data_IF_601143884062
#
_entry.id   IF_601143884062
#
_cell.length_a   1.000
_cell.length_b   1.000
_cell.length_c   1.000
_cell.angle_alpha   90.00
_cell.angle_beta   90.00
_cell.angle_gamma   90.00
#
_symmetry.space_group_name_H-M   'P 1'
#
loop_
_entity.id
_entity.type
_entity.pdbx_description
1 polymer ?
#
# COMPACT_ATOMS: atom_id res chain seq x y z
N UNK A 1 -26.86 26.76 27.06
CA UNK A 1 -26.61 25.13 26.43
C UNK A 1 -27.09 25.39 25.10
N UNK A 2 -26.53 25.22 24.20
CA UNK A 2 -26.30 25.35 22.99
C UNK A 2 -26.80 23.92 22.85
N UNK A 3 -28.51 23.21 22.22
CA UNK A 3 -28.94 21.70 22.41
C UNK A 3 -27.90 20.83 21.41
N UNK A 4 -27.54 19.77 22.22
CA UNK A 4 -27.01 19.01 21.08
C UNK A 4 -26.99 18.75 19.78
N UNK A 5 -28.21 18.63 19.20
CA UNK A 5 -28.82 18.90 17.88
C UNK A 5 -28.07 20.37 16.88
N UNK A 6 -28.03 21.55 17.68
CA UNK A 6 -26.96 22.71 17.24
C UNK A 6 -25.85 22.21 16.79
N UNK A 7 -24.95 21.57 17.71
CA UNK A 7 -23.67 20.91 17.45
C UNK A 7 -23.47 20.25 16.45
N UNK A 8 -24.27 19.19 16.36
CA UNK A 8 -24.61 18.45 15.78
C UNK A 8 -24.69 18.85 13.61
N UNK A 9 -25.55 19.99 13.94
CA UNK A 9 -26.10 20.84 12.59
C UNK A 9 -24.50 21.14 11.80
N UNK A 10 -23.90 21.98 13.46
CA UNK A 10 -22.78 22.58 12.98
C UNK A 10 -21.45 21.98 12.18
N UNK A 11 -21.24 20.77 13.08
CA UNK A 11 -20.64 19.77 12.59
C UNK A 11 -20.88 19.05 11.25
N UNK A 12 -21.75 19.12 11.04
CA UNK A 12 -22.16 17.95 9.99
C UNK A 12 -22.34 19.66 8.65
N UNK A 13 -22.52 20.57 8.75
CA UNK A 13 -22.25 21.47 7.96
C UNK A 13 -20.71 21.93 7.25
N UNK A 14 -20.01 21.78 8.55
CA UNK A 14 -18.49 21.36 8.45
C UNK A 14 -17.46 20.09 7.15
N UNK A 15 -18.84 18.82 8.13
CA UNK A 15 -18.05 17.94 7.09
C UNK A 15 -18.45 17.70 5.90
N UNK A 16 -19.66 17.62 5.73
CA UNK A 16 -20.72 17.75 4.68
C UNK A 16 -20.26 18.09 3.12
N UNK A 17 -19.64 19.01 2.89
CA UNK A 17 -18.85 20.00 1.89
C UNK A 17 -18.06 18.94 1.26
N UNK A 18 -16.90 19.06 2.52
CA UNK A 18 -15.21 18.60 2.47
C UNK A 18 -15.48 16.52 1.85
N UNK A 19 -16.39 16.15 2.77
CA UNK A 19 -16.93 14.81 2.33
C UNK A 19 -17.44 14.64 0.67
N UNK A 20 -18.44 15.33 0.50
CA UNK A 20 -18.83 15.33 -0.98
C UNK A 20 -17.81 15.59 -2.02
N UNK A 21 -16.97 16.83 -2.12
CA UNK A 21 -15.68 17.05 -2.52
C UNK A 21 -14.36 15.69 -2.82
N UNK A 22 -14.40 15.29 -1.70
CA UNK A 22 -13.65 14.18 -1.94
C UNK A 22 -14.72 13.06 -2.73
N UNK A 23 -15.04 12.75 -1.84
CA UNK A 23 -16.24 11.52 -2.81
C UNK A 23 -16.65 11.73 -4.21
N UNK A 24 -16.45 12.77 -4.68
CA UNK A 24 -16.34 13.05 -6.24
C UNK A 24 -15.01 12.89 -6.58
N UNK A 25 -13.94 13.28 -6.25
CA UNK A 25 -12.82 13.01 -6.52
C UNK A 25 -12.32 11.45 -6.86
N UNK A 26 -12.85 10.96 -5.41
CA UNK A 26 -12.43 9.20 -5.48
C UNK A 26 -13.40 8.59 -6.56
N UNK A 27 -14.80 9.08 -7.27
CA UNK A 27 -15.31 8.36 -7.77
C UNK A 27 -14.91 8.51 -8.94
N UNK A 28 -14.26 9.61 -9.73
CA UNK A 28 -13.48 9.67 -10.55
C UNK A 28 -11.97 9.01 -11.09
N UNK A 29 -11.55 9.00 -9.56
CA UNK A 29 -10.11 8.24 -9.86
C UNK A 29 -10.59 6.98 -9.61
N UNK A 30 -11.01 6.21 -9.03
CA UNK A 30 -11.46 4.60 -9.03
C UNK A 30 -12.26 4.47 -10.55
N UNK A 31 -12.85 5.43 -11.32
CA UNK A 31 -13.48 4.96 -12.45
C UNK A 31 -12.63 4.35 -13.38
N UNK A 32 -11.48 5.65 -13.26
CA UNK A 32 -10.44 5.92 -14.40
C UNK A 32 -9.58 4.74 -14.43
N UNK A 33 -9.24 4.60 -13.04
CA UNK A 33 -8.28 3.24 -13.24
C UNK A 33 -8.36 2.50 -12.93
N UNK A 34 -9.80 1.78 -12.27
CA UNK A 34 -10.12 0.30 -13.32
C UNK A 34 -10.41 0.52 -14.55
N UNK A 35 -11.02 1.54 -15.30
CA UNK A 35 -10.36 1.19 -17.01
C UNK A 35 -9.20 1.08 -17.28
N UNK A 36 -8.07 1.76 -17.08
CA UNK A 36 -7.19 1.12 -16.97
C UNK A 36 -6.48 -0.15 -16.66
N UNK A 37 -7.04 -0.38 -15.39
CA UNK A 37 -6.76 -1.97 -15.05
C UNK A 37 -7.18 -2.97 -16.35
N UNK A 38 -8.69 -2.51 -16.56
CA UNK A 38 -9.38 -3.19 -17.35
C UNK A 38 -8.63 -3.26 -18.78
N UNK A 39 -8.09 -2.43 -19.09
CA UNK A 39 -6.96 -2.31 -20.34
C UNK A 39 -5.65 -3.11 -20.66
N UNK A 40 -5.30 -3.51 -18.96
CA UNK A 40 -4.14 -4.62 -18.90
C UNK A 40 -3.01 -3.55 -18.51
N UNK A 41 -3.05 -2.12 -18.44
CA UNK A 41 -2.04 -1.22 -17.82
C UNK A 41 -0.73 -1.74 -16.84
N UNK A 42 -1.78 -3.46 -16.08
CA UNK A 42 -1.09 -3.81 -15.38
C UNK A 42 0.17 -4.89 -15.93
N UNK A 43 -0.17 -5.28 -17.20
CA UNK A 43 0.90 -5.84 -17.68
C UNK A 43 1.83 -5.62 -18.44
N UNK A 44 1.50 -3.80 -18.50
CA UNK A 44 2.31 -3.59 -18.93
C UNK A 44 4.05 -3.31 -18.30
N UNK A 45 3.77 -3.18 -17.05
CA UNK A 45 4.57 -3.08 -15.76
C UNK A 45 5.37 -4.47 -15.58
N UNK A 46 4.35 -5.69 -16.07
CA UNK A 46 4.66 -6.88 -15.66
C UNK A 46 5.95 -7.51 -17.06
N UNK A 47 5.99 -6.55 -17.43
CA UNK A 47 7.00 -6.99 -18.69
C UNK A 47 8.89 -7.24 -17.82
N UNK A 48 9.02 -6.19 -17.18
CA UNK A 48 10.07 -6.17 -16.43
C UNK A 48 10.35 -6.89 -15.50
N UNK A 49 9.87 -8.06 -14.96
CA UNK A 49 10.67 -8.94 -13.81
C UNK A 49 11.06 -10.30 -14.25
N UNK A 50 10.94 -10.23 -15.80
CA UNK A 50 11.63 -11.43 -16.52
C UNK A 50 13.41 -11.00 -16.34
N UNK A 51 13.47 -9.52 -16.73
CA UNK A 51 14.91 -9.45 -16.12
C UNK A 51 15.23 -8.85 -14.62
N UNK A 52 15.13 -9.24 -13.89
CA UNK A 52 15.38 -9.31 -12.44
C UNK A 52 15.11 -10.51 -11.93
N UNK A 53 14.68 -11.84 -12.36
CA UNK A 53 15.77 -12.75 -11.78
C UNK A 53 16.96 -13.50 -11.93
N UNK A 54 17.61 -13.52 -12.94
CA UNK A 54 18.53 -13.64 -13.49
C UNK A 54 20.00 -13.01 -12.61
N UNK A 55 19.73 -11.30 -12.18
CA UNK A 55 21.18 -10.94 -11.14
C UNK A 55 20.76 -11.87 -9.86
N UNK A 56 19.49 -12.28 -9.39
CA UNK A 56 19.36 -12.92 -8.07
C UNK A 56 19.45 -14.41 -8.41
N UNK A 57 19.99 -15.21 -9.38
CA UNK A 57 20.39 -16.47 -9.50
C UNK A 57 19.05 -17.50 -9.54
N UNK A 58 17.77 -16.58 -9.76
CA UNK A 58 16.23 -17.17 -9.75
C UNK A 58 16.20 -18.08 -11.27
N UNK A 59 15.33 -18.90 -11.46
CA UNK A 59 14.57 -19.08 -12.84
C UNK A 59 13.88 -18.51 -13.35
N UNK A 60 14.12 -18.19 -14.47
CA UNK A 60 13.00 -17.11 -15.34
C UNK A 60 11.36 -17.01 -15.01
N UNK A 61 11.50 -18.21 -14.48
CA UNK A 61 9.64 -19.03 -14.31
C UNK A 61 9.06 -18.14 -12.47
N UNK A 62 10.64 -17.81 -12.17
CA UNK A 62 10.08 -16.95 -10.97
C UNK A 62 9.41 -15.78 -11.24
N UNK A 63 9.93 -15.35 -12.26
CA UNK A 63 9.81 -13.96 -12.93
C UNK A 63 8.43 -13.88 -13.65
N UNK A 64 8.32 -15.03 -13.84
CA UNK A 64 6.66 -15.41 -14.49
C UNK A 64 5.42 -15.20 -12.95
N UNK A 65 6.33 -16.17 -12.24
CA UNK A 65 5.21 -15.84 -10.69
C UNK A 65 5.36 -14.73 -9.91
N UNK A 66 6.20 -13.60 -10.17
CA UNK A 66 6.31 -11.89 -10.00
C UNK A 66 5.52 -11.40 -10.61
N UNK A 67 5.68 -11.82 -12.03
CA UNK A 67 4.45 -11.10 -13.07
C UNK A 67 3.16 -11.12 -12.75
N UNK A 68 3.13 -12.49 -12.32
CA UNK A 68 1.22 -12.79 -12.01
C UNK A 68 1.34 -11.86 -10.25
N UNK A 69 2.23 -11.76 -9.82
CA UNK A 69 1.65 -10.84 -8.43
C UNK A 69 1.18 -9.75 -9.12
N UNK A 70 1.71 -9.24 -9.86
CA UNK A 70 1.14 -7.37 -10.81
C UNK A 70 -0.63 -7.58 -10.58
N UNK A 71 -0.44 -8.90 -11.04
CA UNK A 71 -1.91 -9.02 -11.63
C UNK A 71 -2.91 -9.32 -10.53
N UNK A 72 -2.38 -10.16 -9.46
CA UNK A 72 -3.34 -10.82 -8.45
C UNK A 72 -2.27 -11.22 -7.38
N UNK A 73 -1.95 -10.48 -6.42
CA UNK A 73 -1.17 -10.60 -5.82
C UNK A 73 -1.38 -12.56 -4.75
N UNK A 74 -2.52 -12.71 -4.82
CA UNK A 74 -2.85 -14.58 -4.49
C UNK A 74 -2.20 -15.43 -5.46
N UNK A 75 -2.32 -15.03 -7.00
CA UNK A 75 -2.39 -15.86 -7.65
C UNK A 75 -0.26 -16.21 -7.38
N UNK A 76 0.14 -15.03 -7.68
CA UNK A 76 1.64 -14.79 -7.87
C UNK A 76 2.11 -15.53 -6.43
N UNK A 77 1.61 -15.48 -5.26
CA UNK A 77 2.20 -16.35 -4.03
C UNK A 77 1.58 -17.46 -3.80
N UNK A 78 0.68 -17.67 -4.56
CA UNK A 78 0.13 -19.30 -4.60
C UNK A 78 1.32 -20.26 -5.36
N UNK A 79 1.47 -19.32 -6.57
CA UNK A 79 2.39 -19.77 -7.43
C UNK A 79 3.85 -20.23 -6.96
N UNK A 80 4.24 -18.91 -6.18
CA UNK A 80 5.31 -19.44 -5.19
C UNK A 80 5.53 -20.36 -4.49
N UNK A 81 4.28 -20.76 -3.93
CA UNK A 81 4.16 -21.47 -3.05
C UNK A 81 4.16 -22.77 -3.28
N UNK A 82 3.78 -23.14 -4.58
CA UNK A 82 3.51 -24.23 -5.72
C UNK A 82 4.90 -24.61 -6.03
N UNK A 83 5.98 -23.40 -6.14
CA UNK A 83 7.55 -23.99 -6.85
C UNK A 83 8.06 -24.56 -4.86
N UNK A 84 7.32 -23.79 -3.89
CA UNK A 84 8.04 -24.36 -2.99
C UNK A 84 8.01 -25.65 -2.80
N UNK A 85 6.47 -26.19 -3.11
CA UNK A 85 6.22 -27.23 -2.59
C UNK A 85 6.76 -28.32 -3.69
N UNK A 86 6.84 -28.33 -4.61
CA UNK A 86 7.37 -28.85 -6.05
C UNK A 86 9.04 -29.47 -5.72
N UNK A 87 9.46 -28.26 -4.65
CA UNK A 87 11.36 -28.54 -4.76
C UNK A 87 11.81 -27.81 -5.69
N UNK A 88 10.92 -27.29 -6.41
CA UNK A 88 11.79 -26.19 -7.70
C UNK A 88 12.80 -25.22 -6.82
N UNK A 89 12.45 -24.29 -5.62
CA UNK A 89 12.39 -23.44 -5.00
C UNK A 89 13.08 -23.96 -3.77
N UNK A 90 14.28 -24.00 -2.88
CA UNK A 90 14.53 -23.75 -1.33
C UNK A 90 13.53 -22.91 -0.58
N UNK A 91 13.26 -23.16 0.73
CA UNK A 91 13.25 -21.69 1.98
C UNK A 91 14.08 -20.71 1.60
N UNK A 92 15.11 -20.65 1.16
CA UNK A 92 15.71 -19.24 0.61
C UNK A 92 15.66 -18.94 -0.64
N UNK A 93 15.61 -19.32 -1.71
CA UNK A 93 15.40 -19.27 -2.84
C UNK A 93 13.89 -18.24 -2.90
N UNK A 94 12.49 -19.31 -2.26
CA UNK A 94 11.45 -18.56 -2.37
C UNK A 94 11.20 -17.31 -1.04
N UNK A 95 11.97 -17.05 -0.50
CA UNK A 95 11.86 -15.67 0.42
C UNK A 95 12.72 -14.90 -0.40
N UNK A 96 14.09 -14.92 -1.20
CA UNK A 96 14.33 -13.80 -2.02
C UNK A 96 13.01 -13.53 -3.08
N UNK A 97 12.32 -14.72 -4.07
CA UNK A 97 11.20 -14.31 -4.47
C UNK A 97 10.45 -13.25 -4.12
N UNK A 98 9.89 -13.95 -2.60
CA UNK A 98 9.07 -12.94 -2.10
C UNK A 98 9.08 -11.43 -1.66
N UNK A 99 10.58 -11.55 -1.00
CA UNK A 99 11.38 -9.68 -1.57
C UNK A 99 11.05 -9.39 -2.64
N UNK A 100 11.59 -9.78 -3.33
CA UNK A 100 11.50 -9.38 -4.67
C UNK A 100 10.45 -8.81 -5.30
N UNK A 101 9.13 -9.74 -4.96
CA UNK A 101 7.66 -9.48 -5.37
C UNK A 101 7.06 -8.32 -4.68
N UNK A 102 7.70 -8.00 -3.72
CA UNK A 102 7.37 -6.19 -3.24
C UNK A 102 6.97 -5.26 -3.85
N UNK A 103 7.64 -4.91 -4.77
CA UNK A 103 7.05 -3.96 -5.95
C UNK A 103 5.54 -4.48 -6.61
N UNK A 104 5.69 -5.27 -7.34
CA UNK A 104 4.92 -6.03 -8.08
C UNK A 104 3.80 -5.85 -7.46
N UNK A 105 3.58 -6.80 -6.19
CA UNK A 105 2.30 -6.19 -5.20
C UNK A 105 1.84 -5.04 -5.16
N UNK A 106 3.29 -4.27 -5.23
CA UNK A 106 2.21 -2.69 -4.75
C UNK A 106 1.76 -2.14 -6.21
N UNK A 107 1.68 -2.52 -7.54
CA UNK A 107 1.44 -1.93 -8.54
C UNK A 107 -0.18 -1.79 -8.77
N UNK A 108 -0.82 -3.34 -8.32
CA UNK A 108 -2.13 -3.43 -8.51
C UNK A 108 -2.44 -2.25 -7.44
N UNK A 109 -2.06 -2.22 -6.02
CA UNK A 109 -2.50 -1.28 -5.31
C UNK A 109 -2.24 0.21 -5.90
N UNK A 110 -1.40 0.78 -6.86
CA UNK A 110 -1.43 1.88 -7.44
C UNK A 110 -2.28 2.23 -8.09
N UNK A 111 -3.55 1.25 -8.38
CA UNK A 111 -4.28 1.67 -9.76
C UNK A 111 -5.38 1.49 -9.23
N UNK A 112 -5.48 0.54 -8.00
CA UNK A 112 -6.95 0.40 -7.19
C UNK A 112 -6.85 1.14 -5.86
N UNK A 113 -6.24 1.78 -5.75
CA UNK A 113 -6.49 2.57 -4.55
C UNK A 113 -5.24 4.08 -4.37
N UNK A 114 -4.53 4.28 -4.95
CA UNK A 114 -3.34 4.96 -4.13
C UNK A 114 -3.87 6.05 -5.73
N UNK A 115 -3.98 6.10 -6.94
CA UNK A 115 -3.98 6.86 -8.01
C UNK A 115 -5.88 7.17 -7.42
N UNK A 116 -6.19 6.66 -7.65
CA UNK A 116 -8.09 6.87 -7.64
C UNK A 116 -8.65 7.51 -5.99
N UNK A 117 -8.17 7.43 -5.04
CA UNK A 117 -8.28 7.59 -3.98
C UNK A 117 -7.72 8.16 -2.67
N UNK A 118 -6.10 8.34 -2.64
CA UNK A 118 -5.16 9.21 -1.80
C UNK A 118 -4.47 10.28 -2.75
N UNK A 119 -4.23 10.55 -4.12
CA UNK A 119 -3.75 11.16 -5.18
C UNK A 119 -5.08 11.94 -4.87
N UNK A 120 -6.62 12.17 -4.87
CA UNK A 120 -7.32 13.15 -5.42
C UNK A 120 -7.84 13.42 -3.82
N UNK A 121 -7.68 12.62 -2.78
CA UNK A 121 -7.83 12.94 -1.45
C UNK A 121 -6.24 14.29 -0.85
N UNK A 122 -5.30 14.15 -1.07
CA UNK A 122 -4.22 14.12 -1.10
C UNK A 122 -3.85 15.62 -1.96
N UNK A 123 -4.38 16.10 -2.95
CA UNK A 123 -3.94 16.89 -4.32
C UNK A 123 -3.15 16.10 -4.87
N UNK A 124 -3.16 16.71 -6.30
CA UNK A 124 -1.73 16.02 -7.09
C UNK A 124 -0.12 16.35 -6.79
N UNK A 125 0.47 16.81 -6.17
CA UNK A 125 1.41 17.40 -5.44
C UNK A 125 1.91 16.35 -4.77
N UNK A 126 1.50 16.66 -3.65
CA UNK A 126 1.70 15.60 -2.35
C UNK A 126 1.02 14.22 -2.27
N UNK A 127 0.04 13.95 -3.22
CA UNK A 127 -0.15 12.38 -3.32
C UNK A 127 0.52 11.71 -4.51
N UNK A 128 1.33 12.76 -5.55
CA UNK A 128 1.94 11.61 -6.58
C UNK A 128 3.47 11.86 -5.68
N UNK A 129 4.00 12.47 -4.68
CA UNK A 129 4.93 12.26 -4.12
C UNK A 129 5.25 11.33 -2.79
N UNK A 130 3.50 11.39 -2.31
CA UNK A 130 3.33 9.99 -1.07
C UNK A 130 3.41 8.77 -2.27
N UNK A 131 2.89 8.17 -3.21
CA UNK A 131 2.75 7.69 -4.04
C UNK A 131 4.63 7.53 -4.82
N UNK A 132 4.64 8.14 -5.17
CA UNK A 132 6.62 7.84 -5.29
C UNK A 132 7.27 7.91 -4.54
N UNK A 133 7.34 8.19 -2.98
CA UNK A 133 7.83 7.60 -2.07
C UNK A 133 7.51 5.83 -1.71
N UNK A 134 6.40 5.51 -1.57
CA UNK A 134 5.97 4.44 -1.55
C UNK A 134 6.18 2.97 -2.61
N UNK A 135 6.49 4.16 -3.58
CA UNK A 135 6.42 2.86 -5.00
C UNK A 135 8.17 2.90 -4.75
N UNK A 136 9.20 3.52 -4.65
CA UNK A 136 10.22 3.84 -4.09
C UNK A 136 10.28 2.74 -3.20
N UNK A 137 10.22 3.38 -1.62
CA UNK A 137 10.07 1.98 -0.85
C UNK A 137 10.34 0.07 -1.29
N UNK A 138 9.02 0.11 -2.07
CA UNK A 138 9.14 -0.91 -2.81
C UNK A 138 9.75 -1.31 -3.36
N UNK A 139 10.07 -0.52 -4.55
CA UNK A 139 11.29 -0.95 -5.41
C UNK A 139 13.34 -0.90 -4.01
N UNK A 140 13.20 -0.32 -3.63
CA UNK A 140 13.89 -0.64 -2.90
C UNK A 140 13.97 -1.59 -2.18
N UNK A 141 13.26 -2.70 -1.47
CA UNK A 141 13.19 -3.71 -0.94
C UNK A 141 13.17 -4.82 -2.27
N UNK A 142 12.55 -4.74 -3.28
CA UNK A 142 12.50 -5.30 -4.77
C UNK A 142 14.46 -5.59 -5.14
N UNK A 143 14.53 -4.52 -4.78
CA UNK A 143 16.02 -4.29 -5.16
C UNK A 143 17.41 -5.24 -4.24
N UNK A 144 17.01 -5.12 -2.87
CA UNK A 144 17.20 -5.70 -1.81
C UNK A 144 17.32 -6.85 -1.83
N UNK A 145 16.39 -7.78 -2.37
CA UNK A 145 16.02 -9.03 -2.81
C UNK A 145 17.07 -9.22 -3.85
N UNK A 146 16.60 -8.95 -5.00
CA UNK A 146 17.59 -9.12 -6.22
C UNK A 146 18.93 -9.39 -6.04
N UNK A 147 19.36 -8.55 -5.48
CA UNK A 147 21.19 -8.07 -4.16
C UNK A 147 21.20 -9.44 -3.48
N UNK A 148 20.57 -9.91 -2.80
CA UNK A 148 20.68 -10.77 -1.92
C UNK A 148 20.45 -12.25 -2.43
N UNK A 149 19.69 -11.96 -3.69
CA UNK A 149 19.83 -13.87 -4.40
C UNK A 149 21.05 -13.67 -5.15
N UNK A 150 22.06 -12.74 -5.68
CA UNK A 150 22.79 -12.64 -6.17
C UNK A 150 23.93 -13.07 -5.63
N UNK A 151 23.87 -12.88 -4.01
CA UNK A 151 25.00 -13.13 -3.11
C UNK A 151 24.64 -14.07 -2.43
N UNK A 152 23.67 -14.73 -1.90
CA UNK A 152 22.94 -15.44 -1.00
C UNK A 152 22.68 -17.47 -1.78
N UNK A 153 22.13 -16.82 -2.84
CA UNK A 153 21.86 -18.27 -3.77
C UNK A 153 22.75 -18.51 -4.79
N UNK A 154 22.73 -19.35 -4.80
CA UNK A 154 23.38 -20.90 -5.94
C UNK A 154 22.61 -22.35 -6.58
N UNK A 155 23.37 -22.28 -7.23
CA UNK A 155 22.61 -23.54 -8.46
C UNK A 155 22.03 -24.75 -7.16
N UNK A 156 22.49 -25.12 -5.88
CA UNK A 156 21.81 -25.92 -4.77
C UNK A 156 20.61 -25.17 -4.26
N UNK A 157 20.04 -24.10 -4.45
CA UNK A 157 19.26 -23.93 -3.88
C UNK A 157 18.10 -23.82 -5.08
N UNK A 158 17.85 -24.02 -6.45
CA UNK A 158 17.10 -23.81 -7.09
C UNK A 158 17.41 -25.76 -7.90
N UNK A 159 16.16 -26.69 -7.71
CA UNK A 159 16.21 -27.91 -8.77
C UNK A 159 15.49 -27.36 -9.91
N UNK A 160 16.19 -26.74 -11.03
CA UNK A 160 15.83 -26.94 -12.79
C UNK A 160 14.99 -28.14 -13.10
N UNK A 161 15.21 -29.48 -12.17
CA UNK A 161 14.52 -30.81 -12.68
C UNK A 161 12.95 -30.89 -12.83
N UNK A 162 13.44 -29.76 -11.60
CA UNK A 162 11.28 -30.13 -11.09
C UNK A 162 10.59 -29.06 -12.12
N UNK A 163 10.91 -28.32 -13.16
CA UNK A 163 10.67 -27.61 -14.33
C UNK A 163 9.89 -28.46 -15.17
N UNK A 164 10.16 -29.44 -15.23
CA UNK A 164 9.29 -30.61 -16.12
C UNK A 164 7.96 -31.15 -15.76
N UNK A 165 7.66 -31.00 -14.63
CA UNK A 165 6.56 -30.78 -13.67
C UNK A 165 5.53 -29.68 -13.49
N UNK A 166 5.68 -28.85 -14.31
CA UNK A 166 5.30 -27.17 -13.61
C UNK A 166 5.27 -26.84 -14.94
N UNK A 167 3.35 -26.36 -15.32
CA UNK A 167 3.02 -26.28 -16.12
C UNK A 167 3.03 -24.34 -16.13
N UNK A 168 4.33 -24.33 -16.84
CA UNK A 168 4.06 -22.35 -17.15
C UNK A 168 2.81 -21.63 -17.96
N UNK A 169 1.75 -22.12 -17.40
CA UNK A 169 0.46 -21.07 -17.88
C UNK A 169 0.57 -19.89 -17.48
N UNK A 170 0.62 -19.13 -18.35
CA UNK A 170 0.68 -17.51 -18.29
C UNK A 170 -1.02 -17.62 -18.61
N UNK A 171 -1.23 -16.14 -17.48
CA UNK A 171 -2.76 -15.21 -17.56
C UNK A 171 -2.89 -15.39 -18.73
N UNK A 172 -4.36 -16.19 -18.75
CA UNK A 172 -5.27 -16.34 -20.00
C UNK A 172 -4.98 -14.62 -20.65
N UNK A 173 -5.57 -15.08 -22.25
CA UNK A 173 -6.36 -13.76 -23.33
C UNK A 173 -7.26 -13.69 -22.18
N UNK A 174 -7.66 -12.65 -21.82
CA UNK A 174 -8.75 -11.19 -21.74
C UNK A 174 -9.78 -10.75 -22.94
N UNK A 175 -10.81 -12.09 -23.05
CA UNK A 175 -11.42 -12.17 -24.32
C UNK A 175 -12.44 -10.97 -24.41
N UNK A 176 -12.90 -10.38 -23.21
CA UNK A 176 -13.70 -9.23 -23.45
C UNK A 176 -13.44 -8.44 -24.31
N UNK A 177 -15.00 -7.62 -24.68
CA UNK A 177 -15.02 -6.70 -25.50
C UNK A 177 -14.91 -5.16 -24.59
N UNK A 178 -14.74 -4.16 -25.37
CA UNK A 178 -13.93 -2.69 -24.83
C UNK A 178 -15.06 -2.27 -23.97
N UNK A 179 -16.74 -2.40 -24.28
CA UNK A 179 -17.25 -1.89 -24.03
C UNK A 179 -17.56 -2.85 -22.44
N UNK A 180 -17.70 -4.22 -22.53
CA UNK A 180 -17.66 -4.95 -21.11
C UNK A 180 -16.52 -4.65 -20.14
N UNK A 181 -15.79 -4.29 -21.06
CA UNK A 181 -14.43 -3.89 -19.71
C UNK A 181 -14.61 -2.88 -19.18
N UNK A 182 -15.76 -1.75 -19.58
CA UNK A 182 -16.12 -0.47 -19.26
C UNK A 182 -17.00 -0.55 -18.58
N UNK A 183 -17.81 -1.47 -18.51
CA UNK A 183 -19.07 -1.50 -17.48
C UNK A 183 -18.46 -2.70 -16.28
N UNK A 184 -17.39 -3.24 -17.07
CA UNK A 184 -16.84 -3.80 -15.56
C UNK A 184 -16.41 -3.42 -14.89
N UNK A 185 -15.33 -1.83 -15.24
CA UNK A 185 -14.95 -1.07 -14.41
C UNK A 185 -15.88 -0.03 -13.78
N UNK A 186 -16.83 0.34 -14.24
CA UNK A 186 -17.70 0.82 -13.96
C UNK A 186 -18.67 0.33 -12.17
N UNK A 187 -18.90 -1.27 -12.74
CA UNK A 187 -19.66 -2.02 -11.76
C UNK A 187 -18.17 -2.36 -10.33
N UNK A 188 -17.45 -2.68 -10.67
CA UNK A 188 -15.95 -2.65 -9.73
C UNK A 188 -16.11 -1.02 -9.52
N UNK A 189 -16.23 0.07 -9.67
CA UNK A 189 -16.32 1.38 -8.98
C UNK A 189 -16.99 1.95 -8.12
N UNK A 190 -18.45 1.24 -8.68
CA UNK A 190 -19.19 1.61 -7.65
C UNK A 190 -19.36 0.45 -6.25
N UNK A 191 -18.78 -1.10 -6.41
CA UNK A 191 -18.66 -1.82 -5.09
C UNK A 191 -17.50 -1.20 -4.30
N UNK A 192 -16.64 -0.44 -4.95
CA UNK A 192 -15.76 0.29 -4.30
C UNK A 192 -15.93 1.38 -3.72
N UNK A 193 -16.43 2.42 -4.06
CA UNK A 193 -17.26 3.34 -3.07
C UNK A 193 -18.34 3.09 -2.39
N UNK A 194 -19.12 2.60 -2.67
CA UNK A 194 -20.43 1.51 -1.58
C UNK A 194 -19.63 1.69 -0.42
N UNK A 195 -18.23 0.56 -0.47
CA UNK A 195 -17.89 -0.11 0.70
C UNK A 195 -16.69 1.35 1.43
N UNK A 196 -16.37 2.44 0.56
CA UNK A 196 -15.29 3.09 1.26
C UNK A 196 -16.04 4.89 1.50
N UNK A 197 -16.90 5.16 0.92
CA UNK A 197 -17.18 6.35 1.60
C UNK A 197 -18.14 6.16 2.80
N UNK A 198 -18.83 5.49 3.19
CA UNK A 198 -19.56 5.41 4.37
C UNK A 198 -18.92 5.26 5.78
N UNK A 199 -17.73 4.66 5.68
CA UNK A 199 -16.75 4.11 6.49
C UNK A 199 -15.67 5.90 6.75
N UNK A 200 -15.48 6.22 5.38
CA UNK A 200 -14.69 7.56 5.49
C UNK A 200 -15.66 8.18 6.22
N UNK A 201 -17.12 8.52 5.85
CA UNK A 201 -17.86 9.38 6.71
C UNK A 201 -17.63 9.74 8.42
N UNK A 202 -18.27 7.93 8.36
CA UNK A 202 -17.95 7.78 9.87
C UNK A 202 -16.91 7.83 10.91
N UNK A 203 -15.58 7.63 10.33
CA UNK A 203 -14.58 7.91 10.81
C UNK A 203 -14.01 9.36 10.62
N UNK A 204 -14.69 9.98 10.06
CA UNK A 204 -14.11 11.68 9.75
C UNK A 204 -14.95 12.27 10.49
N UNK A 205 -16.24 12.01 10.99
CA UNK A 205 -16.91 13.02 11.50
C UNK A 205 -16.28 12.64 13.03
N UNK A 206 -16.26 10.82 13.56
CA UNK A 206 -15.41 10.81 14.82
C UNK A 206 -14.64 11.62 15.06
N UNK A 207 -13.49 11.63 14.37
CA UNK A 207 -12.26 12.45 14.49
C UNK A 207 -12.31 13.64 14.80
N UNK A 208 -13.40 13.97 13.85
CA UNK A 208 -13.55 15.65 14.07
C UNK A 208 -14.05 16.10 15.36
N UNK A 209 -15.12 15.28 15.38
CA UNK A 209 -16.38 15.46 16.49
C UNK A 209 -14.61 15.23 18.17
N UNK A 210 -14.16 14.67 18.28
CA UNK A 210 -12.75 14.07 19.07
C UNK A 210 -11.87 15.47 19.11
N UNK A 211 -11.76 15.63 17.92
CA UNK A 211 -10.45 16.74 18.35
C UNK A 211 -11.14 18.01 18.54
N UNK A 212 -12.87 18.59 17.83
CA UNK A 212 -13.31 19.96 18.33
C UNK A 212 -13.99 19.69 19.91
N UNK A 213 -14.29 18.58 20.66
CA UNK A 213 -14.87 18.14 22.08
C UNK A 213 -13.97 18.14 22.92
N UNK A 214 -12.57 17.35 23.02
CA UNK A 214 -11.83 17.16 23.87
C UNK A 214 -10.40 17.71 23.47
N UNK A 215 -10.33 18.26 24.83
CA UNK A 215 -8.53 18.81 24.47
C UNK A 215 -7.60 17.72 24.36
N UNK A 216 -7.34 17.48 22.61
CA UNK A 216 -6.38 16.46 22.53
C UNK A 216 -4.74 16.30 22.88
N UNK A 217 -4.91 17.45 23.56
CA UNK A 217 -3.36 18.09 24.18
C UNK A 217 -2.68 16.47 25.46
N UNK A 218 -3.77 16.13 25.86
CA UNK A 218 -3.57 15.18 26.51
C UNK A 218 -2.71 13.74 25.83
N UNK A 219 -3.66 13.35 25.01
CA UNK A 219 -3.86 12.46 23.86
C UNK A 219 -2.58 12.55 23.64
N UNK A 220 -2.03 13.75 22.87
CA UNK A 220 -0.97 14.18 22.02
C UNK A 220 0.49 14.42 22.63
N UNK A 221 0.48 14.51 23.95
CA UNK A 221 1.22 14.59 24.86
C UNK A 221 2.99 13.48 24.92
N UNK A 222 2.36 12.43 24.15
CA UNK A 222 3.24 11.15 23.95
C UNK A 222 3.54 11.19 22.60
N UNK A 223 3.24 11.90 21.96
CA UNK A 223 3.60 11.57 20.61
C UNK A 223 4.19 13.27 20.15
N UNK A 224 3.90 14.55 20.95
CA UNK A 224 4.70 15.38 20.80
C UNK A 224 6.54 15.63 21.23
N UNK A 225 6.75 14.68 21.95
CA UNK A 225 8.51 14.50 21.58
C UNK A 225 9.03 14.06 20.40
N UNK A 226 8.25 13.41 19.80
CA UNK A 226 8.51 12.19 18.76
C UNK A 226 8.43 13.43 17.37
N UNK A 227 7.52 14.21 17.04
CA UNK A 227 6.85 15.18 16.35
C UNK A 227 7.66 16.40 16.11
N UNK A 228 8.25 16.82 17.57
CA UNK A 228 8.54 17.68 17.64
C UNK A 228 10.85 17.47 17.82
N UNK A 229 11.11 16.47 17.98
CA UNK A 229 12.41 15.79 17.61
C UNK A 229 12.22 15.50 16.11
N UNK A 230 11.17 15.64 15.14
CA UNK A 230 11.36 15.45 13.59
C UNK A 230 11.49 16.45 13.17
N UNK A 231 10.72 17.79 13.73
CA UNK A 231 10.49 18.98 13.36
C UNK A 231 9.11 19.15 12.34
N UNK A 232 8.02 18.16 12.60
CA UNK A 232 6.66 18.23 12.41
C UNK A 232 6.08 18.95 13.03
N UNK A 233 4.87 19.69 11.88
CA UNK A 233 3.91 20.38 12.46
C UNK A 233 3.16 19.58 13.90
N UNK A 234 2.80 20.27 14.88
CA UNK A 234 1.84 19.97 16.01
C UNK A 234 0.23 18.78 15.44
N UNK A 235 0.12 19.22 14.32
CA UNK A 235 -1.20 19.01 13.30
C UNK A 235 -1.02 18.00 13.11
N UNK A 236 0.36 17.09 12.82
CA UNK A 236 0.79 15.77 12.31
C UNK A 236 0.41 14.91 12.76
N UNK A 237 0.14 14.89 14.65
CA UNK A 237 -0.20 13.76 15.39
C UNK A 237 -1.76 13.59 15.28
N UNK A 238 -2.39 13.93 14.96
CA UNK A 238 -3.80 13.29 15.08
C UNK A 238 -4.24 12.85 13.37
N UNK A 239 -3.27 13.84 12.28
CA UNK A 239 -2.93 12.81 11.12
C UNK A 239 -2.58 11.28 11.03
N UNK A 240 -1.53 11.08 11.80
CA UNK A 240 -0.88 10.28 12.15
C UNK A 240 -1.49 9.06 12.98
N UNK A 241 -2.68 9.72 13.89
CA UNK A 241 -3.07 8.76 14.77
C UNK A 241 -4.39 8.17 13.75
N UNK A 242 -5.15 9.01 13.28
CA UNK A 242 -5.83 8.45 12.16
C UNK A 242 -5.85 7.79 11.18
N UNK A 243 -4.40 8.05 10.18
CA UNK A 243 -4.17 7.38 9.65
C UNK A 243 -3.94 5.72 9.78
N UNK A 244 -3.36 5.79 10.93
CA UNK A 244 -2.81 4.26 12.07
C UNK A 244 -4.33 3.42 11.97
N UNK A 245 -5.53 4.00 12.03
CA UNK A 245 -6.66 3.37 12.08
C UNK A 245 -7.35 2.81 11.16
N UNK A 246 -6.91 4.07 9.66
CA UNK A 246 -7.85 4.42 8.50
C UNK A 246 -6.69 5.03 7.64
N UNK A 247 -6.14 4.60 6.53
CA UNK A 247 -5.47 5.08 5.74
C UNK A 247 -6.21 5.85 4.96
N UNK A 248 -6.92 6.19 4.55
CA UNK A 248 -8.44 6.91 3.72
C UNK A 248 -8.34 8.44 4.93
N UNK A 249 -9.33 8.00 5.65
CA UNK A 249 -9.86 8.73 6.74
C UNK A 249 -8.45 9.45 7.27
N UNK A 250 -7.28 9.13 8.08
CA UNK A 250 -5.83 10.13 7.54
C UNK A 250 -5.65 11.11 6.77
N UNK A 251 -5.13 10.38 5.38
CA UNK A 251 -5.55 11.37 4.47
C UNK A 251 -6.10 12.42 4.61
N UNK A 252 -7.43 12.41 4.50
CA UNK A 252 -8.18 13.05 4.77
C UNK A 252 -8.47 14.02 6.10
N UNK A 253 -7.87 13.73 6.69
CA UNK A 253 -8.13 14.55 7.84
C UNK A 253 -6.40 15.87 7.81
N UNK A 254 -5.71 14.84 7.12
CA UNK A 254 -4.24 16.01 6.72
C UNK A 254 -5.11 17.04 5.43
N UNK A 255 -5.70 16.35 4.61
CA UNK A 255 -6.45 17.01 3.38
C UNK A 255 -7.11 18.26 3.79
N UNK A 256 -7.61 18.07 5.24
CA UNK A 256 -8.54 18.82 6.30
C UNK A 256 -7.83 20.38 6.94
N UNK A 257 -6.10 20.34 7.32
CA UNK A 257 -5.92 21.06 7.64
C UNK A 257 -5.88 22.44 6.84
N UNK A 258 -5.30 23.30 7.50
CA UNK A 258 -5.00 24.95 7.13
C UNK A 258 -4.28 25.00 5.95
N UNK A 259 -4.26 25.70 5.37
CA UNK A 259 -3.07 25.67 4.06
C UNK A 259 -1.81 26.83 4.73
N UNK A 260 -0.92 26.27 4.40
CA UNK A 260 0.69 25.95 4.78
C UNK A 260 1.02 25.56 6.11
N UNK A 261 0.11 24.91 6.95
CA UNK A 261 0.75 23.93 7.86
C UNK A 261 1.53 22.80 7.87
N UNK A 262 1.38 22.32 6.37
CA UNK A 262 2.09 21.08 6.03
C UNK A 262 2.98 21.52 4.40
N UNK A 263 4.18 21.28 4.82
CA UNK A 263 4.89 21.51 3.49
C UNK A 263 4.63 19.94 2.90
N UNK A 264 4.94 19.96 1.47
CA UNK A 264 4.82 18.31 1.11
C UNK A 264 5.32 17.29 1.47
N UNK A 265 6.46 17.62 1.88
CA UNK A 265 7.74 16.48 2.66
C UNK A 265 7.33 16.47 3.67
N UNK A 266 6.54 17.31 4.92
CA UNK A 266 6.36 16.85 6.34
C UNK A 266 4.99 15.88 6.06
N UNK A 267 4.02 16.64 4.97
CA UNK A 267 2.68 15.76 5.61
C UNK A 267 3.36 14.29 4.39
N UNK A 268 3.94 14.00 3.51
CA UNK A 268 4.66 12.61 3.33
C UNK A 268 5.07 11.94 4.36
N UNK A 269 6.25 12.58 5.14
CA UNK A 269 6.35 11.96 6.32
C UNK A 269 5.24 11.27 7.13
N UNK A 270 4.62 12.37 7.90
CA UNK A 270 3.42 12.03 8.38
C UNK A 270 2.72 10.63 8.20
N UNK A 271 2.48 10.80 7.13
CA UNK A 271 1.61 9.88 6.23
C UNK A 271 2.57 8.46 6.47
N UNK A 272 3.83 8.19 6.18
CA UNK A 272 4.70 7.32 6.34
C UNK A 272 4.58 6.77 7.75
N UNK A 273 4.79 7.66 8.40
CA UNK A 273 4.79 7.59 9.84
C UNK A 273 3.52 6.57 10.32
N UNK A 274 2.49 7.24 10.06
CA UNK A 274 1.27 6.58 10.04
C UNK A 274 0.84 5.25 9.65
N UNK A 275 1.84 4.92 8.25
CA UNK A 275 1.81 3.97 7.73
C UNK A 275 2.35 2.73 8.38
N UNK A 276 3.62 3.46 8.98
CA UNK A 276 4.15 1.82 10.20
C UNK A 276 3.44 1.22 11.22
N UNK A 277 2.74 2.39 11.87
CA UNK A 277 1.88 2.10 13.01
C UNK A 277 0.81 1.16 12.43
N UNK A 278 -0.19 1.64 11.03
CA UNK A 278 -1.20 0.84 10.57
C UNK A 278 -0.84 -0.40 10.30
N UNK A 279 0.65 -0.53 9.51
CA UNK A 279 1.19 -1.71 9.37
C UNK A 279 1.22 -2.53 10.94
N UNK A 280 1.64 -2.42 11.72
CA UNK A 280 1.34 -3.22 13.24
C UNK A 280 0.42 -3.94 13.12
N UNK A 281 -0.76 -2.44 13.20
CA UNK A 281 -2.26 -2.92 13.45
C UNK A 281 -2.90 -4.49 12.53
N UNK A 282 -2.50 -3.61 11.08
CA UNK A 282 -2.89 -4.49 10.12
C UNK A 282 -1.87 -5.97 9.87
N UNK A 283 -1.01 -6.26 10.83
CA UNK A 283 0.10 -7.43 10.29
C UNK A 283 -0.81 -8.67 11.14
N UNK A 284 -1.31 -8.22 12.21
CA UNK A 284 -1.77 -9.26 13.04
C UNK A 284 -3.24 -9.70 12.41
N UNK A 285 -4.00 -8.74 11.67
CA UNK A 285 -5.56 -9.23 11.45
C UNK A 285 -5.87 -9.43 10.30
N UNK A 286 -4.21 -9.46 9.06
CA UNK A 286 -4.68 -9.77 7.61
C UNK A 286 -3.18 -10.18 7.55
N UNK A 287 -1.81 -9.99 7.17
CA UNK A 287 -0.79 -10.21 7.37
C UNK A 287 -0.55 -11.71 7.93
N UNK A 288 -0.91 -11.95 9.19
CA UNK A 288 -0.40 -13.11 9.83
C UNK A 288 -1.70 -14.63 9.12
N UNK A 289 -2.25 -14.52 9.08
CA UNK A 289 -3.32 -15.24 8.60
C UNK A 289 -3.49 -15.30 7.58
N UNK A 290 -3.12 -14.35 6.47
CA UNK A 290 -2.94 -14.74 4.79
C UNK A 290 -1.32 -15.70 4.71
N UNK A 291 0.22 -15.12 5.30
CA UNK A 291 0.68 -15.90 5.13
C UNK A 291 1.47 -17.20 5.50
N UNK A 292 0.39 -17.37 6.84
CA UNK A 292 0.27 -18.46 7.97
C UNK A 292 -0.94 -19.42 6.71
N UNK A 293 -1.78 -18.61 5.56
CA UNK A 293 -2.53 -20.28 5.03
C UNK A 293 -1.73 -20.48 3.45
N UNK A 294 -0.57 -19.28 3.11
CA UNK A 294 -0.24 -20.08 2.20
C UNK A 294 1.19 -20.77 2.23
N UNK A 295 2.05 -20.15 3.40
CA UNK A 295 3.51 -20.83 3.67
C UNK A 295 3.46 -21.81 5.00
N UNK A 296 2.66 -22.07 5.26
CA UNK A 296 2.55 -22.45 6.58
C UNK A 296 3.02 -21.81 8.05
N UNK A 297 3.13 -21.98 9.25
CA UNK A 297 3.72 -20.79 10.22
C UNK A 297 4.88 -20.95 10.40
N UNK A 298 6.01 -21.80 10.23
CA UNK A 298 7.34 -21.90 10.17
C UNK A 298 8.24 -20.55 9.15
N UNK A 299 7.55 -21.21 7.83
CA UNK A 299 8.12 -20.08 7.00
C UNK A 299 7.37 -18.99 6.89
N UNK A 300 6.06 -18.84 6.94
CA UNK A 300 4.82 -17.54 7.17
C UNK A 300 5.48 -16.66 8.21
N UNK A 301 6.43 -17.43 9.16
CA UNK A 301 6.95 -15.84 10.20
C UNK A 301 8.27 -15.63 9.75
N UNK A 302 8.94 -16.14 8.64
CA UNK A 302 9.87 -15.69 8.26
C UNK A 302 9.83 -14.73 7.26
N UNK A 303 9.12 -14.74 6.54
CA UNK A 303 8.56 -14.05 5.14
C UNK A 303 7.83 -12.76 6.05
N UNK A 304 7.61 -12.92 7.19
CA UNK A 304 6.41 -11.66 8.30
C UNK A 304 7.30 -10.85 8.47
N UNK A 305 8.46 -11.95 9.05
CA UNK A 305 9.27 -10.94 10.13
C UNK A 305 10.44 -10.25 8.97
N UNK A 306 11.01 -10.89 8.17
CA UNK A 306 11.70 -9.99 6.83
C UNK A 306 10.82 -8.48 5.86
N UNK A 307 9.52 -9.68 5.54
CA UNK A 307 8.66 -8.32 4.69
C UNK A 307 8.72 -6.98 5.97
N UNK A 308 8.58 -6.99 7.35
CA UNK A 308 8.28 -6.17 8.20
C UNK A 308 9.61 -5.28 8.28
N UNK A 309 10.91 -5.91 8.38
CA UNK A 309 11.98 -5.60 9.28
C UNK A 309 12.40 -4.22 7.78
N UNK A 310 11.90 -4.46 6.36
CA UNK A 310 12.47 -4.37 5.41
C UNK A 310 11.80 -2.68 5.22
N UNK A 311 10.42 -3.47 5.36
CA UNK A 311 9.34 -1.94 5.17
C UNK A 311 9.67 -0.65 6.29
N UNK A 312 9.99 -1.57 7.33
CA UNK A 312 10.58 -0.33 9.01
C UNK A 312 11.54 0.49 8.02
N UNK A 313 13.03 -0.41 8.04
CA UNK A 313 14.40 0.46 7.53
C UNK A 313 13.66 1.08 6.40
N UNK A 314 13.54 0.88 5.17
CA UNK A 314 13.21 1.95 4.00
C UNK A 314 11.91 2.81 4.35
N UNK A 315 11.17 2.54 4.97
CA UNK A 315 9.89 3.84 5.50
C UNK A 315 11.05 4.61 6.59
N UNK A 316 11.69 4.21 7.37
CA UNK A 316 12.57 5.31 8.30
C UNK A 316 13.68 5.64 7.82
N UNK A 317 14.37 4.86 6.78
CA UNK A 317 14.86 5.65 6.02
C UNK A 317 14.52 6.88 4.88
N UNK A 318 13.49 6.91 4.32
CA UNK A 318 12.44 7.59 3.35
C UNK A 318 12.17 8.92 4.50
N UNK A 319 11.62 8.41 5.33
CA UNK A 319 11.58 9.36 6.42
C UNK A 319 12.57 10.84 6.64
N UNK A 320 13.72 9.76 7.09
CA UNK A 320 14.65 10.19 7.37
C UNK A 320 14.97 11.96 6.28
N UNK A 321 15.38 11.09 4.70
CA UNK A 321 15.87 11.68 3.83
C UNK A 321 14.41 12.66 3.67
N UNK A 322 13.47 12.45 4.00
CA UNK A 322 12.72 13.64 3.45
C UNK A 322 12.52 15.07 4.37
N UNK A 323 12.89 14.89 5.34
CA UNK A 323 13.70 15.47 6.81
C UNK A 323 14.38 16.00 7.12
N UNK A 324 15.84 15.37 6.07
CA UNK A 324 16.82 16.16 6.16
C UNK A 324 16.97 17.56 5.72
N UNK A 325 17.89 18.49 6.57
CA UNK A 325 18.19 19.74 5.96
C UNK A 325 18.68 19.88 4.57
N UNK A 326 17.76 20.61 3.90
CA UNK A 326 18.05 21.49 2.50
C UNK A 326 19.23 22.45 2.72
N UNK A 327 20.72 21.72 2.56
CA UNK A 327 21.45 22.63 2.60
C UNK A 327 21.66 23.29 0.97
#
# INVERSE_FOLDING_TARGET
>A
MQSVAADLATLLADVVPRLARITAFIAGGVFAANVAVAFGLVRYVAGLAGWLTRPANLPDEVGTAILTTAASTTAGYATLAEYRETGLLDDRATLVAVVMNTFFGFVQHVFTYYVPVLIPILGVTTGAVYVGARAGIALFITVTGVVAGGLLLSEENVDRSALADVDATGPEADDRTGRERVRDAAEKSWSTLRRIVPRLAVVYTLVIWLVTTYDVAALTSVAEPITGVLGLPGEAVPVIAVFTLDTTAGAATLAGTEAGVFTTRTAVASLLIGSILSFAVSTFRRSIPFQYGIWGASFGTKVIVVNTALKLVFISATVAVLLAPVW
#
